data_IF_089627098403
#
_entry.id   IF_089627098403
#
_cell.length_a   1.000
_cell.length_b   1.000
_cell.length_c   1.000
_cell.angle_alpha   90.00
_cell.angle_beta   90.00
_cell.angle_gamma   90.00
#
_symmetry.space_group_name_H-M   'P 1'
#
loop_
_entity.id
_entity.type
_entity.pdbx_description
1 polymer ?
#
# COMPACT_ATOMS: atom_id res chain seq x y z
N UNK A 1 -14.20 11.96 1.60
CA UNK A 1 -14.97 10.49 2.05
C UNK A 1 -13.87 9.36 1.54
N UNK A 2 -13.18 9.57 0.10
CA UNK A 2 -12.61 8.49 -0.32
C UNK A 2 -11.40 7.84 0.51
N UNK A 3 -10.60 8.70 1.03
CA UNK A 3 -9.49 8.36 2.27
C UNK A 3 -9.63 7.82 3.41
N UNK A 4 -11.24 8.42 4.33
CA UNK A 4 -11.26 8.32 5.56
C UNK A 4 -11.79 6.48 5.40
N UNK A 5 -12.20 6.35 4.09
CA UNK A 5 -12.75 4.68 3.67
C UNK A 5 -11.19 3.75 3.98
N UNK A 6 -9.95 4.24 3.20
CA UNK A 6 -9.09 3.74 3.49
C UNK A 6 -8.43 3.43 4.89
N UNK A 7 -8.41 4.62 5.48
CA UNK A 7 -8.31 4.72 6.83
C UNK A 7 -8.87 3.88 7.63
N UNK A 8 -10.37 3.42 7.20
CA UNK A 8 -11.13 3.00 8.17
C UNK A 8 -10.81 1.15 7.93
N UNK A 9 -10.25 0.69 6.96
CA UNK A 9 -10.02 -0.41 6.07
C UNK A 9 -8.77 -0.44 6.78
N UNK A 10 -7.45 0.29 7.12
CA UNK A 10 -6.33 0.21 7.66
C UNK A 10 -6.91 -0.82 9.10
N UNK A 11 -7.81 0.29 10.02
CA UNK A 11 -8.08 -0.33 11.05
C UNK A 11 -8.46 -1.76 11.12
N UNK A 12 -9.47 -1.74 9.86
CA UNK A 12 -10.02 -3.50 10.30
C UNK A 12 -8.58 -4.62 9.79
N UNK A 13 -7.89 -4.01 9.38
CA UNK A 13 -6.71 -5.00 8.73
C UNK A 13 -5.49 -5.37 9.58
N UNK A 14 -5.61 -4.18 10.69
CA UNK A 14 -4.98 -4.70 12.13
C UNK A 14 -5.60 -5.84 12.84
N UNK A 15 -7.51 -5.88 12.92
CA UNK A 15 -7.58 -6.93 14.09
C UNK A 15 -7.10 -8.70 13.74
N UNK A 16 -6.61 -8.84 12.62
CA UNK A 16 -6.22 -10.11 12.09
C UNK A 16 -4.77 -10.25 12.90
N UNK A 17 -4.04 -9.68 12.51
CA UNK A 17 -2.66 -9.14 13.16
C UNK A 17 -2.45 -9.30 14.71
N UNK A 18 -3.15 -8.34 15.26
CA UNK A 18 -3.13 -8.26 16.80
C UNK A 18 -3.49 -9.72 17.72
N UNK A 19 -5.30 -9.92 16.90
CA UNK A 19 -5.71 -11.21 17.54
C UNK A 19 -4.45 -12.55 17.39
N UNK A 20 -3.50 -12.52 15.78
CA UNK A 20 -2.66 -13.75 16.17
C UNK A 20 -1.78 -13.25 16.96
N UNK A 21 -1.23 -12.22 17.26
CA UNK A 21 0.19 -11.62 17.88
C UNK A 21 -0.51 -11.96 19.49
N UNK A 22 -1.78 -11.74 20.18
CA UNK A 22 -2.50 -12.05 21.43
C UNK A 22 -2.79 -13.65 21.51
N UNK A 23 -2.97 -14.50 20.11
CA UNK A 23 -3.37 -15.90 20.68
C UNK A 23 -2.36 -16.21 20.25
N UNK A 24 -1.57 -16.27 19.53
CA UNK A 24 -0.11 -17.10 19.42
C UNK A 24 0.70 -16.47 20.67
N UNK A 25 1.48 -17.31 21.51
CA UNK A 25 2.50 -17.07 22.15
C UNK A 25 4.01 -16.81 21.39
N UNK A 26 4.62 -15.64 21.87
CA UNK A 26 6.26 -15.44 21.26
C UNK A 26 6.71 -16.65 21.35
N UNK A 27 7.12 -17.38 20.34
CA UNK A 27 8.06 -18.34 19.95
C UNK A 27 9.57 -17.82 20.94
N UNK A 28 10.10 -17.73 21.23
CA UNK A 28 11.83 -17.41 21.73
C UNK A 28 12.52 -18.58 21.14
N UNK A 29 13.20 -17.89 20.27
CA UNK A 29 14.12 -18.98 19.80
C UNK A 29 15.23 -18.15 19.77
N UNK A 30 16.34 -19.31 20.40
CA UNK A 30 17.75 -18.77 20.75
C UNK A 30 18.29 -18.04 19.35
N UNK A 31 17.86 -18.49 18.46
CA UNK A 31 18.58 -18.80 16.90
C UNK A 31 18.15 -17.57 16.32
N UNK A 32 18.87 -16.96 15.77
CA UNK A 32 18.52 -15.68 14.76
C UNK A 32 17.84 -16.08 13.80
N UNK A 33 18.14 -17.24 13.12
CA UNK A 33 17.92 -17.37 11.46
C UNK A 33 16.35 -18.03 11.77
N UNK A 34 16.08 -18.78 12.93
CA UNK A 34 14.86 -18.91 13.40
C UNK A 34 13.68 -17.53 13.74
N UNK A 35 14.30 -16.55 14.34
CA UNK A 35 13.36 -15.48 14.62
C UNK A 35 13.24 -14.67 13.27
N UNK A 36 14.26 -14.70 12.60
CA UNK A 36 14.24 -14.00 11.44
C UNK A 36 13.02 -14.99 10.44
N UNK A 37 13.23 -16.20 10.05
CA UNK A 37 11.57 -17.26 9.92
C UNK A 37 10.47 -17.03 10.02
N UNK A 38 10.53 -16.68 11.61
CA UNK A 38 9.30 -16.27 11.96
C UNK A 38 9.02 -15.14 11.58
N UNK A 39 9.53 -13.84 11.31
CA UNK A 39 9.46 -12.63 11.18
C UNK A 39 8.74 -12.80 9.72
N UNK A 40 9.40 -13.66 8.96
CA UNK A 40 8.88 -13.47 7.63
C UNK A 40 7.52 -14.26 7.31
N UNK A 41 7.78 -15.41 7.89
CA UNK A 41 6.80 -16.41 7.34
C UNK A 41 5.71 -16.38 7.81
N UNK A 42 5.32 -15.68 9.22
CA UNK A 42 4.35 -16.04 10.03
C UNK A 42 3.80 -14.40 10.27
N UNK A 43 4.87 -13.42 10.91
CA UNK A 43 4.12 -12.16 11.13
C UNK A 43 4.13 -11.27 10.02
N UNK A 44 4.79 -11.11 9.25
CA UNK A 44 4.72 -10.33 7.75
C UNK A 44 3.57 -11.27 6.95
N UNK A 45 3.87 -12.13 6.87
CA UNK A 45 2.92 -12.85 5.96
C UNK A 45 1.22 -12.19 6.21
N UNK A 46 0.76 -12.91 7.71
CA UNK A 46 -0.60 -12.16 8.34
C UNK A 46 -0.50 -10.99 8.09
N UNK A 47 0.74 -9.74 8.18
CA UNK A 47 0.00 -8.18 8.01
C UNK A 47 -0.13 -7.90 6.88
N UNK A 48 0.86 -8.41 5.88
CA UNK A 48 0.80 -8.03 4.41
C UNK A 48 -0.53 -8.52 3.54
N UNK A 49 -0.74 -9.92 3.58
CA UNK A 49 -2.28 -10.70 3.72
C UNK A 49 -3.25 -10.08 4.15
N UNK A 50 -3.40 -9.29 5.53
CA UNK A 50 -4.52 -8.34 5.68
C UNK A 50 -4.93 -7.49 5.20
N UNK A 51 -3.60 -6.25 4.68
CA UNK A 51 -3.55 -5.16 4.43
C UNK A 51 -3.94 -5.81 2.58
N UNK A 52 -3.81 -6.31 2.01
CA UNK A 52 -3.91 -6.90 0.99
C UNK A 52 -5.57 -7.44 0.65
N UNK A 53 -5.88 -8.48 1.72
CA UNK A 53 -7.18 -8.68 1.45
C UNK A 53 -8.26 -7.38 1.91
N UNK A 54 -7.92 -6.65 2.97
CA UNK A 54 -8.67 -5.12 2.70
C UNK A 54 -8.97 -4.68 1.63
N UNK A 55 -7.79 -4.45 1.20
CA UNK A 55 -7.73 -3.72 -0.54
C UNK A 55 -8.36 -4.49 -1.19
N UNK A 56 -8.68 -6.55 -1.49
CA UNK A 56 -8.92 -6.79 -1.99
C UNK A 56 -10.62 -6.69 -1.93
N UNK A 57 -11.14 -6.63 -1.02
CA UNK A 57 -12.85 -6.41 -0.22
C UNK A 57 -13.52 -5.04 -1.41
N UNK A 58 -12.48 -4.08 -1.23
CA UNK A 58 -11.97 -2.98 -1.43
C UNK A 58 -12.93 -2.81 -3.06
N UNK A 59 -13.93 -1.71 -3.31
CA UNK A 59 -14.51 -2.04 -4.75
C UNK A 59 -13.87 -1.32 -5.40
N UNK A 60 -12.79 -1.98 -6.50
CA UNK A 60 -12.30 -0.95 -7.56
C UNK A 60 -12.98 -0.03 -8.33
N UNK A 61 -14.33 -0.54 -8.46
CA UNK A 61 -15.29 0.85 -9.07
C UNK A 61 -15.14 2.18 -8.43
N UNK A 62 -14.94 2.58 -7.19
CA UNK A 62 -14.61 3.59 -6.57
C UNK A 62 -13.53 4.31 -6.85
N UNK A 63 -12.23 3.38 -7.67
CA UNK A 63 -11.21 4.17 -8.31
C UNK A 63 -11.33 4.91 -9.49
N UNK A 64 -12.45 3.95 -10.86
CA UNK A 64 -12.77 4.39 -11.99
C UNK A 64 -13.32 5.61 -11.74
N UNK A 65 -12.76 6.39 -12.43
CA UNK A 65 -13.41 7.82 -12.93
C UNK A 65 -14.95 7.58 -13.70
N UNK A 66 -15.72 8.13 -13.46
CA UNK A 66 -16.84 8.36 -13.99
C UNK A 66 -16.87 8.70 -15.72
N UNK A 67 -16.11 9.55 -16.28
CA UNK A 67 -15.98 9.64 -17.61
C UNK A 67 -16.23 9.10 -18.51
N UNK A 68 -16.08 7.54 -18.24
CA UNK A 68 -16.26 6.28 -19.25
C UNK A 68 -17.71 6.62 -19.55
N UNK A 69 -18.28 6.50 -18.73
CA UNK A 69 -20.59 6.76 -19.43
C UNK A 69 -19.94 8.06 -19.48
N UNK A 70 -19.80 9.03 -19.82
CA UNK A 70 -19.74 10.26 -20.47
C UNK A 70 -19.69 10.29 -22.13
N UNK A 71 -18.66 9.56 -22.26
CA UNK A 71 -17.67 9.07 -23.39
C UNK A 71 -18.51 8.38 -23.97
N UNK A 72 -18.80 7.45 -23.92
CA UNK A 72 -19.85 6.51 -24.79
C UNK A 72 -21.33 6.85 -24.82
N UNK A 73 -21.54 8.18 -23.60
CA UNK A 73 -23.16 8.62 -24.03
C UNK A 73 -22.67 10.14 -24.93
N UNK A 74 -21.70 10.28 -25.11
CA UNK A 74 -21.20 11.55 -26.01
C UNK A 74 -20.75 11.11 -27.66
N UNK A 75 -20.67 9.48 -27.31
CA UNK A 75 -21.29 8.62 -28.59
C UNK A 75 -22.17 8.21 -29.45
N UNK A 76 -23.18 8.06 -28.11
CA UNK A 76 -24.90 7.62 -28.39
C UNK A 76 -25.35 9.08 -28.57
N UNK A 77 -25.13 10.37 -28.00
CA UNK A 77 -25.73 11.19 -28.42
C UNK A 77 -25.40 12.63 -29.38
N UNK A 78 -25.01 12.04 -30.38
CA UNK A 78 -24.37 12.54 -32.15
C UNK A 78 -24.65 13.85 -31.66
N UNK A 79 -23.12 14.41 -31.38
CA UNK A 79 -22.60 15.66 -31.86
C UNK A 79 -23.66 16.97 -31.60
N UNK A 80 -24.49 17.02 -30.85
CA UNK A 80 -25.13 19.14 -30.29
C UNK A 80 -24.29 19.75 -29.45
N UNK A 81 -23.61 20.06 -29.46
CA UNK A 81 -23.45 21.88 -28.51
C UNK A 81 -23.41 21.34 -27.22
N UNK A 82 -22.45 21.68 -26.33
CA UNK A 82 -22.11 22.10 -25.40
C UNK A 82 -20.67 22.57 -25.09
N UNK A 83 -20.09 23.21 -25.51
CA UNK A 83 -18.88 23.92 -24.78
C UNK A 83 -19.96 25.19 -23.58
N UNK A 84 -19.03 24.39 -22.14
CA UNK A 84 -19.09 25.49 -21.09
C UNK A 84 -18.30 24.78 -19.97
N UNK A 85 -17.57 25.49 -19.55
CA UNK A 85 -17.34 25.70 -18.06
C UNK A 85 -16.74 23.95 -17.56
N UNK A 86 -15.88 23.13 -17.38
CA UNK A 86 -15.33 22.80 -15.91
C UNK A 86 -14.40 22.63 -15.64
N UNK A 87 -14.68 23.93 -14.34
CA UNK A 87 -12.71 24.31 -13.45
C UNK A 87 -11.53 23.34 -13.81
N UNK A 88 -10.75 24.42 -14.66
CA UNK A 88 -9.75 24.03 -14.03
C UNK A 88 -9.22 23.81 -12.52
N UNK A 89 -9.00 22.14 -12.08
CA UNK A 89 -7.59 22.02 -11.14
C UNK A 89 -7.04 20.91 -11.94
N UNK A 90 -6.01 21.83 -12.72
CA UNK A 90 -4.81 20.72 -13.03
C UNK A 90 -3.89 20.06 -11.81
N UNK A 91 -4.03 18.79 -11.84
CA UNK A 91 -3.05 18.10 -10.76
C UNK A 91 -1.65 17.68 -11.46
N UNK A 92 -1.20 18.46 -11.24
CA UNK A 92 0.67 18.32 -11.60
C UNK A 92 0.76 17.01 -11.97
N UNK A 93 0.91 16.25 -13.59
CA UNK A 93 1.68 14.92 -13.87
C UNK A 93 2.97 16.05 -14.10
N UNK A 94 3.85 15.39 -14.15
CA UNK A 94 5.48 15.41 -14.66
C UNK A 94 5.61 15.55 -16.09
N UNK A 95 6.03 16.74 -16.40
CA UNK A 95 5.78 17.32 -17.69
C UNK A 95 5.86 17.01 -18.83
N UNK A 96 5.59 15.45 -18.80
CA UNK A 96 6.00 14.67 -20.38
C UNK A 96 4.64 14.47 -21.04
N UNK A 97 3.09 14.87 -19.90
CA UNK A 97 1.79 13.95 -20.71
C UNK A 97 1.12 14.80 -21.54
N UNK A 98 1.44 16.13 -22.35
CA UNK A 98 1.11 16.76 -23.03
C UNK A 98 0.67 16.32 -24.19
N UNK A 99 1.07 14.73 -24.94
CA UNK A 99 0.38 14.12 -26.22
C UNK A 99 0.14 12.68 -25.61
N UNK A 100 -0.61 12.35 -24.28
CA UNK A 100 -1.29 11.22 -24.02
C UNK A 100 -2.69 11.61 -24.20
N UNK A 101 -3.08 10.30 -25.44
CA UNK A 101 -4.96 10.37 -25.45
C UNK A 101 -5.64 10.08 -23.78
N UNK A 102 -6.79 10.29 -23.91
CA UNK A 102 -7.72 10.05 -22.82
C UNK A 102 -7.58 8.64 -22.23
N UNK A 103 -7.30 8.39 -22.74
CA UNK A 103 -7.23 6.27 -22.26
C UNK A 103 -5.93 6.07 -20.79
N UNK A 104 -4.52 6.92 -21.71
CA UNK A 104 -4.00 6.63 -21.13
C UNK A 104 -3.74 8.04 -19.77
N UNK A 105 -4.81 8.98 -19.84
CA UNK A 105 -5.00 10.12 -19.10
C UNK A 105 -5.34 9.09 -17.78
N UNK A 106 -6.47 8.43 -18.27
CA UNK A 106 -7.48 7.75 -16.98
C UNK A 106 -6.72 6.85 -16.53
N UNK A 107 -5.99 5.74 -17.27
CA UNK A 107 -5.04 4.50 -16.59
C UNK A 107 -4.23 5.00 -15.37
N UNK A 108 -3.73 6.60 -15.80
CA UNK A 108 -2.46 6.96 -14.83
C UNK A 108 -3.16 7.58 -13.97
N UNK A 109 -4.19 8.11 -13.93
CA UNK A 109 -5.30 8.44 -12.73
C UNK A 109 -5.82 7.47 -11.42
N UNK A 110 -6.19 6.05 -12.43
CA UNK A 110 -6.58 4.88 -11.45
C UNK A 110 -5.52 4.78 -10.85
N UNK A 111 -3.88 4.61 -11.21
CA UNK A 111 -2.60 4.27 -10.79
C UNK A 111 -2.30 5.24 -9.48
N UNK A 112 -2.54 6.29 -9.75
CA UNK A 112 -2.30 7.47 -8.72
C UNK A 112 -3.38 6.90 -7.47
N UNK A 113 -4.52 6.69 -8.27
CA UNK A 113 -5.40 6.33 -6.40
C UNK A 113 -5.24 4.95 -6.36
N UNK A 114 -4.70 4.24 -6.85
CA UNK A 114 -4.06 2.83 -6.22
C UNK A 114 -3.01 2.99 -5.18
N UNK A 115 -2.62 3.83 -5.89
CA UNK A 115 -1.42 4.05 -4.72
C UNK A 115 -1.67 5.06 -3.39
N UNK A 116 -2.09 6.20 -3.64
CA UNK A 116 -2.52 7.04 -2.60
C UNK A 116 -3.48 6.08 -1.88
N UNK A 117 -4.28 5.45 -2.21
CA UNK A 117 -5.31 4.26 -1.60
C UNK A 117 -4.74 3.75 0.08
N UNK A 118 -3.42 2.70 -0.69
CA UNK A 118 -2.39 1.95 -0.24
C UNK A 118 -1.74 2.26 0.56
N UNK A 119 -1.47 3.36 0.41
CA UNK A 119 -0.70 4.59 1.21
C UNK A 119 -1.15 4.65 2.58
N UNK A 120 -2.67 5.66 2.42
CA UNK A 120 -3.02 6.21 3.79
C UNK A 120 -3.72 4.39 4.48
N UNK A 121 -4.08 3.48 3.72
CA UNK A 121 -4.39 2.08 4.32
C UNK A 121 -3.37 1.87 5.27
N UNK A 122 -1.81 1.50 4.46
CA UNK A 122 -0.62 1.71 5.42
C UNK A 122 -0.27 2.45 6.37
N UNK A 123 -0.35 3.69 6.44
CA UNK A 123 -0.20 4.53 7.54
C UNK A 123 -1.25 4.40 8.78
N UNK A 124 -2.54 4.36 8.18
CA UNK A 124 -3.58 3.96 8.93
C UNK A 124 -3.18 2.34 9.84
N UNK A 125 -3.01 1.69 9.09
CA UNK A 125 -2.35 0.30 9.96
C UNK A 125 -1.84 0.67 10.91
N UNK A 126 -0.49 1.32 10.47
CA UNK A 126 1.18 1.14 10.70
C UNK A 126 0.73 1.97 12.12
N UNK A 127 -0.17 2.99 12.13
CA UNK A 127 -0.76 3.84 13.24
C UNK A 127 -1.52 3.21 14.50
N UNK A 128 -2.49 2.22 14.34
CA UNK A 128 -2.73 1.52 14.86
C UNK A 128 -2.21 0.53 15.59
N UNK A 129 -1.77 -0.21 14.89
CA UNK A 129 -0.74 -1.16 15.20
C UNK A 129 0.30 0.05 16.12
N UNK A 130 0.83 0.56 16.20
CA UNK A 130 1.73 1.38 16.77
C UNK A 130 1.24 1.89 18.47
N UNK A 131 -0.43 2.24 18.11
CA UNK A 131 -1.28 2.25 19.49
C UNK A 131 -1.05 0.95 20.42
N UNK A 132 -1.17 -0.33 19.68
CA UNK A 132 -1.74 -1.21 20.51
C UNK A 132 -0.21 -1.06 21.27
N UNK A 133 0.86 -1.65 20.76
CA UNK A 133 2.45 -1.31 21.36
C UNK A 133 2.45 -0.74 22.70
N UNK A 134 1.96 0.94 22.17
CA UNK A 134 2.28 1.85 23.29
C UNK A 134 1.47 1.66 24.80
N UNK A 135 -0.11 1.12 24.19
CA UNK A 135 -1.03 1.12 25.25
C UNK A 135 -0.71 -0.38 26.20
N UNK A 136 0.25 -1.62 25.14
CA UNK A 136 0.63 -2.52 25.78
C UNK A 136 1.87 -2.46 26.86
N UNK A 137 2.70 -1.26 26.69
CA UNK A 137 3.95 -1.30 27.10
C UNK A 137 4.76 -0.95 27.22
N UNK A 138 4.75 -1.76 25.78
CA UNK A 138 6.65 -2.22 24.94
C UNK A 138 6.63 -0.52 24.32
N UNK A 139 7.95 -0.40 25.43
CA UNK A 139 8.44 0.86 25.14
C UNK A 139 9.27 1.09 23.94
N UNK A 140 9.16 1.85 22.49
CA UNK A 140 9.69 1.89 22.07
C UNK A 140 10.60 3.12 21.48
N UNK A 141 11.70 3.46 20.90
CA UNK A 141 12.06 4.07 20.42
C UNK A 141 11.39 5.22 19.68
N UNK A 142 11.08 6.64 19.73
CA UNK A 142 10.22 7.74 18.92
C UNK A 142 10.58 7.51 17.30
N UNK A 143 12.02 7.51 17.16
CA UNK A 143 12.42 7.00 16.15
C UNK A 143 11.78 6.24 14.98
N UNK A 144 11.95 4.71 15.61
CA UNK A 144 11.40 3.33 15.66
C UNK A 144 9.95 3.46 15.30
N UNK A 145 9.00 3.61 16.51
CA UNK A 145 8.04 4.29 15.94
C UNK A 145 7.74 5.14 14.85
N UNK A 146 8.25 6.27 14.17
CA UNK A 146 7.99 7.19 13.07
C UNK A 146 7.86 6.10 11.88
N UNK A 147 9.32 5.81 11.71
CA UNK A 147 9.85 4.73 10.47
C UNK A 147 8.76 3.76 9.89
N UNK A 148 8.46 3.25 11.14
CA UNK A 148 7.75 1.54 11.22
C UNK A 148 6.22 2.01 10.02
N UNK A 149 6.12 3.07 10.78
CA UNK A 149 4.59 3.78 10.01
C UNK A 149 4.75 4.05 8.61
N UNK A 150 5.58 4.36 8.34
CA UNK A 150 5.76 4.92 6.74
C UNK A 150 6.26 3.50 6.37
N UNK A 151 6.62 2.56 6.84
CA UNK A 151 7.54 1.22 6.17
C UNK A 151 5.92 0.20 5.79
N UNK A 152 4.95 0.49 7.08
CA UNK A 152 3.55 -0.05 6.55
C UNK A 152 3.55 0.69 5.22
N UNK A 153 2.85 1.93 5.30
CA UNK A 153 2.29 2.72 4.04
C UNK A 153 2.79 2.44 3.28
N UNK A 154 4.24 2.10 2.83
CA UNK A 154 4.86 1.46 1.70
C UNK A 154 4.88 0.14 1.15
N UNK A 155 4.58 -0.98 2.25
CA UNK A 155 4.37 -2.14 2.11
C UNK A 155 2.91 -2.52 1.60
N UNK A 156 1.82 -1.35 2.05
CA UNK A 156 0.49 -1.62 1.68
C UNK A 156 0.17 -1.27 0.07
N UNK A 157 1.09 0.06 -0.38
CA UNK A 157 1.45 0.30 -1.97
C UNK A 157 1.87 -0.54 -2.48
N UNK A 158 2.36 -1.62 -2.29
CA UNK A 158 2.78 -2.49 -3.12
C UNK A 158 2.17 -3.74 -2.74
N UNK A 159 1.38 -4.43 -2.13
CA UNK A 159 0.35 -5.05 -1.54
C UNK A 159 -1.05 -4.63 -2.28
N UNK A 160 -1.41 -3.24 -2.82
CA UNK A 160 -2.48 -2.70 -3.37
C UNK A 160 -2.05 -2.61 -5.20
N UNK A 161 -0.79 -2.64 -5.40
CA UNK A 161 -0.57 -3.13 -6.78
C UNK A 161 -0.46 -4.15 -7.15
N UNK A 162 -0.19 -5.28 -6.05
CA UNK A 162 -0.80 -7.16 -6.25
C UNK A 162 -2.21 -7.18 -6.73
N UNK A 163 -2.66 -6.63 -6.27
CA UNK A 163 -4.71 -6.83 -5.83
C UNK A 163 -5.02 -5.49 -7.27
N UNK A 164 -4.50 -4.75 -7.73
CA UNK A 164 -5.27 -4.12 -8.78
C UNK A 164 -5.05 -4.75 -10.32
N UNK A 165 -3.14 -5.05 -10.45
CA UNK A 165 -2.99 -6.11 -10.94
C UNK A 165 -3.85 -7.68 -10.80
N UNK A 166 -3.98 -8.04 -10.19
CA UNK A 166 -4.91 -9.11 -10.28
C UNK A 166 -6.17 -8.93 -10.59
N UNK A 167 -6.65 -7.82 -10.07
CA UNK A 167 -8.43 -7.41 -10.61
C UNK A 167 -8.38 -7.36 -12.34
N UNK A 168 -7.15 -6.87 -12.62
CA UNK A 168 -6.89 -6.67 -14.23
C UNK A 168 -6.75 -7.88 -14.84
N UNK A 169 -6.87 -8.96 -14.37
CA UNK A 169 -6.36 -10.59 -14.90
C UNK A 169 -4.72 -10.69 -15.31
N UNK A 170 -3.86 -10.02 -14.94
CA UNK A 170 -2.27 -9.91 -14.71
C UNK A 170 -2.11 -10.45 -13.37
N UNK A 171 -1.57 -11.24 -12.99
CA UNK A 171 -1.37 -11.56 -11.87
C UNK A 171 -0.08 -11.38 -11.78
N UNK A 172 0.18 -10.54 -10.68
CA UNK A 172 1.92 -10.27 -10.60
C UNK A 172 2.78 -10.34 -8.93
N UNK A 173 3.09 -11.34 -8.70
CA UNK A 173 2.81 -11.95 -7.31
C UNK A 173 4.00 -10.92 -6.66
N UNK A 174 5.17 -10.63 -7.29
CA UNK A 174 6.45 -9.92 -7.04
C UNK A 174 6.15 -8.61 -5.81
N UNK A 175 5.30 -7.85 -6.29
CA UNK A 175 5.22 -6.74 -5.44
C UNK A 175 5.04 -7.09 -4.04
N UNK A 176 3.86 -7.88 -3.77
CA UNK A 176 3.65 -8.70 -2.17
C UNK A 176 3.95 -9.77 -1.29
N UNK A 177 4.92 -10.54 -2.88
CA UNK A 177 6.40 -11.00 -2.16
C UNK A 177 7.42 -10.66 -1.77
N UNK A 178 7.43 -9.45 -2.28
CA UNK A 178 8.43 -8.24 -1.81
C UNK A 178 8.35 -7.54 -0.98
N UNK A 179 6.74 -7.47 -0.67
CA UNK A 179 6.48 -6.95 0.60
C UNK A 179 6.76 -7.21 2.43
N UNK A 180 6.06 -8.93 2.28
CA UNK A 180 5.99 -9.68 2.99
C UNK A 180 7.78 -9.90 3.27
N UNK A 181 8.34 -10.25 2.76
CA UNK A 181 10.05 -10.60 2.98
C UNK A 181 10.79 -9.22 3.25
N UNK A 182 10.38 -7.86 2.99
CA UNK A 182 11.21 -6.77 3.25
C UNK A 182 10.82 -6.47 4.83
N UNK A 183 9.59 -6.63 5.01
CA UNK A 183 8.38 -6.39 6.27
C UNK A 183 8.81 -7.60 7.23
N UNK A 184 9.15 -8.61 7.29
CA UNK A 184 10.15 -9.83 8.09
C UNK A 184 11.53 -9.11 8.02
N UNK A 185 12.43 -8.70 7.50
CA UNK A 185 13.52 -8.14 7.48
C UNK A 185 13.47 -6.61 8.21
N UNK A 186 12.86 -5.84 8.17
CA UNK A 186 12.24 -5.09 8.76
C UNK A 186 12.40 -4.91 10.34
N UNK A 187 11.01 -5.94 11.22
CA UNK A 187 10.93 -6.11 12.05
C UNK A 187 12.25 -7.26 12.33
N UNK A 188 12.90 -7.77 12.39
CA UNK A 188 13.97 -8.30 12.22
C UNK A 188 15.51 -7.33 12.99
N UNK A 189 15.43 -6.33 12.01
CA UNK A 189 16.60 -5.76 12.17
C UNK A 189 16.21 -4.04 13.18
N UNK A 190 15.20 -4.22 13.29
CA UNK A 190 14.30 -3.12 14.04
C UNK A 190 14.56 -3.50 15.45
N UNK A 191 14.32 -4.85 15.79
CA UNK A 191 14.72 -5.31 16.88
C UNK A 191 15.81 -4.82 17.86
N UNK A 192 16.83 -5.09 17.06
CA UNK A 192 18.14 -4.89 17.27
C UNK A 192 18.85 -3.16 17.80
N UNK A 193 19.99 -2.84 18.17
CA UNK A 193 20.52 -1.78 18.92
C UNK A 193 21.40 -1.49 18.25
N UNK A 194 22.44 -0.55 17.81
CA UNK A 194 24.01 0.27 17.35
C UNK A 194 23.98 0.21 15.98
N UNK A 195 25.03 -0.73 15.11
CA UNK A 195 24.54 -0.60 13.85
C UNK A 195 23.82 -1.83 12.76
N UNK A 196 22.97 -2.53 13.89
CA UNK A 196 21.86 -3.93 13.25
C UNK A 196 20.75 -2.80 13.02
N UNK A 197 20.65 -2.19 14.24
CA UNK A 197 19.02 -1.11 13.43
C UNK A 197 19.29 -0.44 12.27
N UNK A 198 20.41 0.31 12.14
CA UNK A 198 20.29 0.95 11.05
C UNK A 198 20.13 -0.08 9.57
N UNK A 199 20.30 -1.03 9.71
CA UNK A 199 19.68 -2.18 8.19
C UNK A 199 18.41 -1.99 8.38
N UNK A 200 17.23 -1.56 9.43
CA UNK A 200 15.72 -1.43 9.51
C UNK A 200 16.16 -0.44 8.25
N UNK A 201 16.67 0.41 8.82
CA UNK A 201 16.53 2.25 7.28
C UNK A 201 16.77 1.67 6.24
N UNK A 202 17.73 0.82 5.77
CA UNK A 202 18.28 0.45 4.21
C UNK A 202 17.20 -0.29 3.92
N UNK A 203 16.25 -1.29 4.55
CA UNK A 203 15.29 -1.99 4.40
C UNK A 203 14.32 -1.16 4.01
N UNK A 204 13.64 -0.13 4.45
CA UNK A 204 12.77 0.57 4.50
C UNK A 204 13.48 1.53 2.92
N UNK A 205 14.20 1.81 2.83
CA UNK A 205 14.67 2.62 1.52
C UNK A 205 14.28 1.54 0.31
N UNK A 206 14.98 0.34 0.86
CA UNK A 206 14.82 -0.22 -0.78
C UNK A 206 13.19 -0.38 -0.81
N UNK A 207 12.48 -1.01 0.42
CA UNK A 207 11.05 -0.74 0.15
C UNK A 207 10.38 0.39 -0.48
N UNK A 208 10.46 1.98 -0.59
CA UNK A 208 10.56 3.10 -1.16
C UNK A 208 10.58 2.79 -2.36
N UNK A 209 12.26 2.35 -2.92
CA UNK A 209 12.20 2.06 -3.91
C UNK A 209 12.06 1.11 -4.83
N UNK A 210 11.04 0.55 -4.30
CA UNK A 210 10.53 -0.62 -4.77
C UNK A 210 9.41 -0.23 -5.34
N UNK A 211 8.65 0.21 -4.19
CA UNK A 211 7.42 1.04 -4.82
C UNK A 211 7.26 2.03 -5.40
N UNK A 212 7.95 2.93 -6.09
CA UNK A 212 8.26 3.61 -6.96
C UNK A 212 8.65 2.83 -8.57
N UNK A 213 9.42 1.77 -8.10
CA UNK A 213 9.99 0.92 -9.41
C UNK A 213 8.21 0.68 -9.72
N UNK A 214 7.29 -0.36 -9.07
CA UNK A 214 6.52 -1.32 -8.93
C UNK A 214 5.31 0.14 -9.68
N UNK A 215 5.59 1.19 -9.23
CA UNK A 215 4.13 2.34 -9.75
C UNK A 215 4.28 2.57 -11.07
N UNK A 216 5.81 2.32 -11.72
CA UNK A 216 6.06 3.27 -12.83
C UNK A 216 6.19 1.99 -13.95
N UNK A 217 6.19 0.82 -13.31
CA UNK A 217 5.90 -0.41 -14.38
C UNK A 217 4.52 -0.43 -14.58
N UNK A 218 3.19 -0.12 -13.43
CA UNK A 218 2.10 -0.48 -14.00
C UNK A 218 1.62 0.50 -14.64
N UNK A 219 1.95 1.72 -14.16
CA UNK A 219 1.60 2.82 -15.04
C UNK A 219 2.06 2.87 -16.65
N UNK A 220 3.19 2.49 -16.55
CA UNK A 220 3.58 2.16 -18.09
C UNK A 220 3.10 1.10 -19.29
N UNK A 221 2.20 -0.18 -17.97
CA UNK A 221 1.84 -1.46 -18.36
C UNK A 221 0.12 -1.14 -18.88
N UNK A 222 -0.45 0.12 -18.99
CA UNK A 222 -2.04 0.49 -19.13
C UNK A 222 -1.93 1.33 -20.61
#
# INVERSE_FOLDING_TARGET
MKILFACLLGLLAVIPSVLFQVLVPPLYFSNPFLVLLQAIFITALIEEGSKALAFYLFPLRFLKTEKTKASRLKIFLGKKNLEKEVLKEEPICLDSDAILGEDKKNACKETKLVFLYGFFLGLSFGFYELLVYFISGEGALGLRFFTTVFFHAFCAVLGSFFIFSWKKKKIWFFPIAFAIFMHGLYNFFAEFTGILWWFSILVLFLTILQTFYAYSTISKSQ
#
